data_IF_377811372113
#
_entry.id   IF_377811372113
#
_cell.length_a   1.000
_cell.length_b   1.000
_cell.length_c   1.000
_cell.angle_alpha   90.00
_cell.angle_beta   90.00
_cell.angle_gamma   90.00
#
_symmetry.space_group_name_H-M   'P 1'
#
loop_
_entity.id
_entity.type
_entity.pdbx_description
1 polymer ?
#
# COMPACT_ATOMS: atom_id res chain seq x y z
N UNK A 1 -16.18 2.24 19.42
CA UNK A 1 -16.68 1.61 18.90
C UNK A 1 -18.20 1.98 18.13
N UNK A 2 -19.39 2.08 18.60
CA UNK A 2 -20.21 1.90 17.69
C UNK A 2 -20.43 2.69 17.29
N UNK A 3 -19.35 4.05 16.78
CA UNK A 3 -19.71 4.42 15.20
C UNK A 3 -18.52 4.49 14.64
N UNK A 4 -17.75 4.13 14.53
CA UNK A 4 -16.29 3.45 14.12
C UNK A 4 -17.12 2.49 13.01
N UNK A 5 -18.09 1.98 13.71
CA UNK A 5 -18.62 0.21 13.28
C UNK A 5 -19.60 0.68 12.16
N UNK A 6 -20.18 1.58 12.66
CA UNK A 6 -21.01 2.04 11.85
C UNK A 6 -20.94 2.68 10.68
N UNK A 7 -19.82 3.45 10.96
CA UNK A 7 -19.44 4.52 9.44
C UNK A 7 -18.29 3.54 8.85
N UNK A 8 -17.86 2.29 9.41
CA UNK A 8 -17.17 1.11 8.72
C UNK A 8 -18.14 0.38 7.65
N UNK A 9 -18.92 -0.13 8.13
CA UNK A 9 -20.11 -1.12 7.17
C UNK A 9 -20.77 0.03 6.57
N UNK A 10 -21.41 0.95 6.75
CA UNK A 10 -21.95 1.52 5.52
C UNK A 10 -20.80 2.49 4.53
N UNK A 11 -19.66 2.76 5.05
CA UNK A 11 -18.89 2.40 3.62
C UNK A 11 -18.39 1.21 2.87
N UNK A 12 -18.37 0.24 3.41
CA UNK A 12 -17.89 -0.80 3.07
C UNK A 12 -19.29 -1.61 2.19
N UNK A 13 -20.54 -1.16 2.69
CA UNK A 13 -21.70 -1.69 1.97
C UNK A 13 -22.02 -1.22 0.87
N UNK A 14 -21.64 0.55 0.70
CA UNK A 14 -22.05 1.56 -0.31
C UNK A 14 -20.85 1.68 -1.33
N UNK A 15 -19.95 1.15 -1.50
CA UNK A 15 -18.74 1.14 -2.45
C UNK A 15 -18.81 1.15 -3.85
N UNK A 16 -18.83 1.32 -4.56
CA UNK A 16 -18.63 0.40 -5.68
C UNK A 16 -17.80 -0.57 -6.44
N UNK A 17 -17.76 -1.61 -6.84
CA UNK A 17 -16.88 -2.82 -6.86
C UNK A 17 -15.34 -1.86 -7.93
N UNK A 18 -15.91 -1.14 -8.78
CA UNK A 18 -14.55 -0.41 -9.70
C UNK A 18 -13.95 0.22 -8.72
N UNK A 19 -14.17 0.96 -7.26
CA UNK A 19 -13.71 1.75 -6.16
C UNK A 19 -12.87 1.18 -4.95
N UNK A 20 -13.05 -0.64 -5.27
CA UNK A 20 -12.89 -1.17 -4.41
C UNK A 20 -11.68 -1.27 -3.96
N UNK A 21 -9.88 -0.92 -4.72
CA UNK A 21 -8.90 -0.46 -4.24
C UNK A 21 -8.54 0.37 -3.46
N UNK A 22 -9.68 2.09 -3.80
CA UNK A 22 -9.67 2.68 -2.77
C UNK A 22 -9.63 2.69 -1.70
N UNK A 23 -10.48 2.25 -1.26
CA UNK A 23 -11.49 2.10 -0.02
C UNK A 23 -10.14 0.96 0.88
N UNK A 24 -9.93 0.14 0.16
CA UNK A 24 -9.00 -1.08 0.82
C UNK A 24 -7.76 -0.18 1.40
N UNK A 25 -6.94 0.55 0.37
CA UNK A 25 -5.73 1.78 0.80
C UNK A 25 -6.85 2.28 2.12
N UNK A 26 -7.63 2.61 2.36
CA UNK A 26 -7.85 3.89 3.37
C UNK A 26 -8.19 3.06 4.74
N UNK A 27 -8.70 2.00 4.54
CA UNK A 27 -9.04 0.97 5.76
C UNK A 27 -7.31 0.45 6.09
N UNK A 28 -6.32 -0.14 5.59
CA UNK A 28 -5.31 -0.33 6.01
C UNK A 28 -4.32 1.07 6.47
N UNK A 29 -4.49 2.01 5.87
CA UNK A 29 -4.37 3.00 6.60
C UNK A 29 -5.33 3.26 7.88
N UNK A 30 -6.26 3.29 8.48
CA UNK A 30 -6.87 3.35 9.91
C UNK A 30 -6.11 1.88 10.43
N UNK A 31 -5.62 0.89 10.04
CA UNK A 31 -5.35 -0.29 10.69
C UNK A 31 -3.87 0.04 11.21
N UNK A 32 -2.90 0.18 10.48
CA UNK A 32 -1.54 0.64 10.44
C UNK A 32 -1.80 2.19 11.51
N UNK A 33 -2.91 2.95 11.49
CA UNK A 33 -2.87 4.13 12.40
C UNK A 33 -3.55 3.83 14.09
N UNK A 34 -4.10 3.10 13.60
CA UNK A 34 -4.76 2.76 15.19
C UNK A 34 -3.36 1.51 16.09
N UNK A 35 -3.02 0.42 15.03
CA UNK A 35 -1.73 0.44 15.35
C UNK A 35 -0.49 1.31 15.98
N UNK A 36 -0.35 2.46 15.55
CA UNK A 36 0.41 3.61 15.86
C UNK A 36 0.11 4.34 17.38
N UNK A 37 -1.07 4.59 17.59
CA UNK A 37 -1.82 4.92 18.13
C UNK A 37 -2.00 4.46 19.65
N UNK A 38 -2.34 3.01 19.52
CA UNK A 38 -2.01 1.93 20.43
C UNK A 38 -0.12 1.88 21.37
N UNK A 39 0.54 1.71 20.23
CA UNK A 39 1.65 2.18 20.83
C UNK A 39 1.93 3.44 21.52
N UNK A 40 1.56 4.34 21.04
CA UNK A 40 1.75 5.30 21.72
C UNK A 40 1.07 5.65 22.82
N UNK A 41 0.16 5.18 23.36
CA UNK A 41 -0.57 5.10 24.44
C UNK A 41 0.15 4.46 25.40
N UNK A 42 0.66 3.00 24.89
CA UNK A 42 1.90 2.37 25.86
C UNK A 42 2.90 3.26 26.30
N UNK A 43 3.62 3.76 25.23
CA UNK A 43 4.96 4.56 25.43
C UNK A 43 4.84 5.79 26.71
N UNK A 44 3.38 6.41 26.34
CA UNK A 44 3.11 7.64 27.62
C UNK A 44 2.49 6.57 28.90
N UNK A 45 2.35 5.62 29.04
CA UNK A 45 1.92 5.01 30.22
C UNK A 45 3.48 5.07 30.87
N UNK A 46 4.49 3.79 30.47
CA UNK A 46 5.74 3.64 30.60
C UNK A 46 6.32 4.78 30.90
N UNK A 47 6.46 6.49 30.05
CA UNK A 47 6.53 7.22 30.89
C UNK A 47 5.96 7.71 32.12
N UNK A 48 4.85 7.67 32.11
CA UNK A 48 4.36 8.20 33.57
C UNK A 48 4.33 7.29 34.44
N UNK A 49 4.70 6.22 34.53
CA UNK A 49 5.46 5.09 35.02
C UNK A 49 4.19 4.36 36.10
N UNK A 50 3.37 4.11 34.87
CA UNK A 50 1.71 3.40 34.93
C UNK A 50 1.80 2.29 34.69
N UNK A 51 2.85 1.77 33.31
CA UNK A 51 3.03 0.56 32.96
C UNK A 51 4.27 -0.28 33.71
N UNK A 52 3.91 -1.46 33.93
CA UNK A 52 4.52 -2.52 34.72
C UNK A 52 5.58 -2.87 33.50
N UNK A 53 5.95 -3.10 32.30
CA UNK A 53 6.69 -3.48 31.91
C UNK A 53 7.47 -2.12 30.60
N UNK A 54 8.99 -1.97 31.23
CA UNK A 54 9.60 -1.10 30.74
C UNK A 54 10.53 -1.88 30.23
N UNK A 55 10.68 -3.09 29.67
CA UNK A 55 12.01 -3.99 28.86
C UNK A 55 12.12 -3.61 27.72
N UNK A 56 13.32 -3.72 26.95
CA UNK A 56 14.21 -3.53 26.30
C UNK A 56 12.95 -3.66 24.66
N UNK A 57 12.71 -4.78 24.63
CA UNK A 57 11.78 -5.59 23.71
C UNK A 57 10.83 -5.00 23.55
N UNK A 58 9.86 -4.62 24.83
CA UNK A 58 8.17 -3.88 24.64
C UNK A 58 8.79 -2.47 23.94
N UNK A 59 10.11 -1.88 24.62
CA UNK A 59 10.25 -0.39 23.75
C UNK A 59 11.02 -0.61 22.64
N UNK A 60 11.26 -1.27 22.02
CA UNK A 60 11.88 -1.32 20.16
C UNK A 60 10.17 -2.15 19.83
N UNK A 61 9.81 -2.83 20.13
CA UNK A 61 8.50 -3.31 19.32
C UNK A 61 7.21 -2.02 19.52
N UNK A 62 7.16 -0.75 20.70
CA UNK A 62 6.51 -0.16 20.08
C UNK A 62 7.14 0.80 19.74
N UNK A 63 8.54 1.24 19.39
CA UNK A 63 8.66 2.03 18.19
C UNK A 63 8.67 1.70 16.60
N UNK A 64 8.97 0.41 16.44
CA UNK A 64 8.47 -0.14 15.25
C UNK A 64 7.39 -0.32 14.93
N UNK A 65 6.37 -0.64 16.05
CA UNK A 65 4.39 -0.17 15.53
C UNK A 65 4.17 0.96 15.30
N UNK A 66 4.96 2.15 16.20
CA UNK A 66 4.64 3.73 15.34
C UNK A 66 5.44 3.90 14.37
N UNK A 67 6.72 3.40 14.28
CA UNK A 67 6.95 4.08 12.88
C UNK A 67 6.30 3.08 11.09
N UNK A 68 6.14 1.86 11.27
CA UNK A 68 5.21 1.32 10.48
C UNK A 68 3.88 1.94 10.34
N UNK A 69 3.18 2.06 11.55
CA UNK A 69 1.70 2.82 11.62
C UNK A 69 1.39 3.43 11.12
N UNK A 70 2.42 4.28 11.01
CA UNK A 70 2.62 6.27 10.83
C UNK A 70 2.81 6.05 9.68
N UNK A 71 3.95 4.95 8.80
CA UNK A 71 4.11 5.50 7.53
C UNK A 71 2.65 4.67 6.61
N UNK A 72 2.20 3.87 7.29
CA UNK A 72 0.97 3.04 6.72
C UNK A 72 0.06 3.82 6.63
N UNK A 73 -0.29 5.02 7.61
CA UNK A 73 -1.50 5.55 7.76
C UNK A 73 -1.09 6.50 6.64
N UNK A 74 -0.33 7.23 6.33
CA UNK A 74 -0.35 8.33 5.48
C UNK A 74 0.08 8.12 4.26
N UNK A 75 0.74 6.67 4.03
CA UNK A 75 1.28 6.35 2.65
C UNK A 75 0.02 5.75 1.82
N UNK A 76 -0.97 5.20 2.93
CA UNK A 76 -2.21 4.50 2.47
C UNK A 76 -3.28 5.25 1.93
N UNK A 77 -3.31 6.33 2.41
CA UNK A 77 -4.20 8.27 2.26
C UNK A 77 -3.40 8.88 0.72
N UNK A 78 -1.82 8.81 0.63
CA UNK A 78 -1.61 9.43 -0.56
C UNK A 78 -2.32 8.27 -1.52
N UNK A 79 -1.81 6.51 -1.56
CA UNK A 79 -2.16 5.61 -2.33
C UNK A 79 -3.80 5.94 -2.97
N UNK A 80 -4.72 6.28 -1.65
CA UNK A 80 -6.63 6.48 -1.98
C UNK A 80 -6.49 8.25 -3.00
N UNK A 81 -5.68 8.64 -2.12
CA UNK A 81 -6.02 10.35 -2.83
C UNK A 81 -5.59 10.19 -4.75
N UNK A 82 -4.43 9.43 -4.81
CA UNK A 82 -3.73 9.25 -6.06
C UNK A 82 -5.06 8.06 -7.17
N UNK A 83 -5.50 7.07 -6.23
CA UNK A 83 -6.53 6.61 -7.28
C UNK A 83 -7.97 6.71 -7.68
N UNK A 84 -7.99 8.12 -6.68
CA UNK A 84 -9.44 8.70 -6.58
C UNK A 84 -9.62 9.89 -7.85
N UNK A 85 -8.04 10.24 -8.13
CA UNK A 85 -7.63 11.67 -8.61
C UNK A 85 -7.64 12.64 -8.51
N UNK A 86 -7.90 12.70 -7.12
CA UNK A 86 -7.55 13.69 -6.07
C UNK A 86 -6.18 14.26 -6.31
N UNK A 87 -5.05 13.46 -6.03
CA UNK A 87 -3.99 13.61 -6.25
C UNK A 87 -3.42 12.80 -7.89
N UNK A 88 -2.24 13.64 -8.76
CA UNK A 88 -2.21 13.76 -10.31
C UNK A 88 -1.72 11.60 -9.64
N UNK A 89 -1.97 10.98 -10.55
CA UNK A 89 -1.51 9.76 -10.90
C UNK A 89 -0.81 9.60 -11.40
N UNK A 90 0.24 10.51 -11.96
CA UNK A 90 1.65 10.51 -12.13
C UNK A 90 2.73 10.27 -11.24
N UNK A 91 4.07 9.42 -11.47
CA UNK A 91 4.96 9.94 -10.64
C UNK A 91 5.25 11.34 -9.91
N UNK A 92 5.55 11.60 -8.43
CA UNK A 92 5.71 13.16 -8.14
C UNK A 92 7.34 12.31 -7.86
N UNK A 93 8.49 13.23 -8.07
CA UNK A 93 9.47 13.00 -8.34
C UNK A 93 10.30 14.56 -8.00
N UNK A 94 10.60 14.89 -7.23
CA UNK A 94 12.07 15.27 -6.69
C UNK A 94 13.69 15.77 -6.82
N UNK A 95 14.45 16.50 -7.01
CA UNK A 95 16.04 16.26 -7.20
C UNK A 95 16.37 16.14 -5.76
N UNK A 96 17.52 15.19 -5.99
CA UNK A 96 17.83 14.12 -4.89
C UNK A 96 17.18 13.36 -4.09
N UNK A 97 15.66 13.23 -3.96
CA UNK A 97 14.86 12.47 -3.67
C UNK A 97 15.22 10.91 -2.67
N UNK A 98 16.45 9.95 -3.01
CA UNK A 98 16.91 9.09 -2.40
C UNK A 98 18.12 9.20 -1.50
N UNK A 99 18.41 10.83 -1.89
CA UNK A 99 19.26 11.28 -0.51
C UNK A 99 18.49 11.65 0.33
N UNK A 100 17.52 12.43 0.31
CA UNK A 100 16.42 12.90 0.96
C UNK A 100 15.60 11.71 2.13
N UNK A 101 15.23 10.55 1.40
CA UNK A 101 14.79 9.37 2.11
C UNK A 101 15.52 8.54 3.06
N UNK A 102 17.14 8.88 2.15
CA UNK A 102 17.98 7.81 3.22
C UNK A 102 18.14 8.64 4.37
N UNK A 103 18.29 9.98 4.31
CA UNK A 103 18.68 10.60 5.58
C UNK A 103 17.11 10.82 6.76
N UNK A 104 16.34 10.82 6.02
CA UNK A 104 14.94 10.48 6.71
C UNK A 104 14.71 9.35 7.73
N UNK A 105 15.06 8.25 6.80
CA UNK A 105 14.90 6.92 7.57
C UNK A 105 16.04 6.59 8.43
N UNK A 106 17.44 7.15 8.39
CA UNK A 106 18.46 7.43 9.56
C UNK A 106 18.44 7.93 10.13
N UNK A 107 17.14 9.18 10.09
CA UNK A 107 17.07 9.92 11.21
C UNK A 107 16.09 9.66 12.38
N UNK A 108 15.31 9.12 11.71
CA UNK A 108 14.08 7.91 12.23
C UNK A 108 14.98 7.31 13.25
N UNK A 109 15.87 6.16 12.95
CA UNK A 109 16.57 5.12 13.39
C UNK A 109 16.96 5.98 14.60
N UNK A 110 17.72 7.09 14.66
CA UNK A 110 18.37 7.88 15.57
C UNK A 110 17.13 8.64 16.34
N UNK A 111 16.31 9.04 16.09
CA UNK A 111 15.69 9.64 17.07
C UNK A 111 14.50 8.60 17.64
N UNK A 112 14.24 7.51 17.08
CA UNK A 112 13.56 6.13 17.81
C UNK A 112 14.54 5.61 18.50
N UNK A 113 16.00 5.80 18.66
CA UNK A 113 16.88 5.41 19.70
C UNK A 113 16.64 6.71 20.91
N UNK A 114 17.05 7.85 20.64
CA UNK A 114 16.94 8.36 21.53
C UNK A 114 15.48 8.92 22.38
N UNK A 115 14.80 8.33 21.70
CA UNK A 115 13.28 8.12 22.45
C UNK A 115 13.39 7.18 23.32
N UNK A 116 13.90 6.31 23.45
CA UNK A 116 13.75 4.70 23.96
C UNK A 116 15.45 5.48 24.93
N UNK A 117 15.86 6.03 24.99
CA UNK A 117 17.35 6.27 25.57
C UNK A 117 17.28 7.64 26.38
N UNK A 118 17.56 7.37 27.28
CA UNK A 118 17.42 9.02 27.84
C UNK A 118 18.97 9.72 27.76
N UNK A 119 19.53 10.71 27.61
CA UNK A 119 20.97 11.41 27.72
C UNK A 119 21.45 10.95 29.28
N UNK A 120 20.64 11.10 29.88
CA UNK A 120 20.94 10.68 31.20
C UNK A 120 21.94 9.52 31.79
N UNK A 121 21.44 8.49 31.17
CA UNK A 121 22.06 6.88 31.32
C UNK A 121 23.38 6.98 31.38
N UNK A 122 24.35 7.34 31.14
CA UNK A 122 25.48 7.45 31.28
C UNK A 122 25.93 6.79 32.86
N UNK A 123 25.43 7.07 33.60
CA UNK A 123 25.30 7.36 35.07
C UNK A 123 24.35 6.54 35.83
N UNK A 124 22.88 6.56 35.41
CA UNK A 124 22.19 5.34 36.12
C UNK A 124 21.21 4.02 35.13
N UNK A 125 21.49 2.85 35.78
CA UNK A 125 20.92 1.71 35.31
C UNK A 125 19.24 2.01 35.05
N UNK A 126 18.67 3.04 34.86
CA UNK A 126 17.36 2.97 34.36
C UNK A 126 16.82 3.79 33.00
N UNK A 127 16.17 2.54 32.21
CA UNK A 127 16.12 3.52 30.84
C UNK A 127 15.02 4.38 31.15
N UNK A 128 15.38 5.55 30.68
CA UNK A 128 14.35 6.61 31.27
C UNK A 128 14.02 6.78 29.64
N UNK A 129 12.55 7.13 29.88
CA UNK A 129 11.52 7.15 28.42
C UNK A 129 11.66 8.56 28.03
N UNK A 130 12.32 9.11 26.94
CA UNK A 130 12.71 10.94 26.31
C UNK A 130 11.26 10.85 25.65
N UNK A 131 10.19 11.78 26.53
CA UNK A 131 9.40 12.58 25.53
C UNK A 131 9.56 13.19 24.03
N UNK A 132 10.99 14.29 24.85
CA UNK A 132 10.70 15.10 23.68
C UNK A 132 10.82 14.05 21.68
N UNK A 133 11.78 13.39 21.71
CA UNK A 133 12.21 12.66 20.51
C UNK A 133 10.82 11.83 20.16
N UNK A 134 9.68 11.34 21.19
CA UNK A 134 9.02 10.67 20.41
C UNK A 134 8.17 10.72 19.55
N UNK A 135 7.25 12.80 19.47
CA UNK A 135 6.29 13.17 18.57
C UNK A 135 7.07 13.33 17.47
N UNK A 136 8.81 13.47 17.28
CA UNK A 136 9.24 13.52 16.39
C UNK A 136 9.62 12.03 15.51
N UNK A 137 9.41 11.13 15.71
CA UNK A 137 9.69 10.20 15.29
C UNK A 137 7.96 9.70 14.52
N UNK A 138 6.98 10.13 15.17
CA UNK A 138 5.75 9.81 14.55
C UNK A 138 5.49 10.88 13.32
N UNK A 139 5.78 12.29 13.74
CA UNK A 139 5.90 13.06 12.45
C UNK A 139 6.88 12.60 11.23
N UNK A 140 8.29 11.68 11.43
CA UNK A 140 9.15 11.66 10.68
C UNK A 140 8.68 10.60 9.84
N UNK A 141 8.06 9.29 10.41
CA UNK A 141 7.26 8.12 10.20
C UNK A 141 6.10 8.63 9.31
N UNK A 142 5.23 9.73 9.49
CA UNK A 142 4.04 10.07 8.69
C UNK A 142 4.50 10.84 7.39
N UNK A 143 5.18 11.78 7.62
CA UNK A 143 6.15 12.44 6.30
C UNK A 143 7.03 11.26 5.47
N UNK A 144 7.53 10.18 5.93
CA UNK A 144 7.93 8.91 5.26
C UNK A 144 7.19 8.23 4.57
N UNK A 145 5.46 8.01 5.17
CA UNK A 145 4.33 7.43 4.46
C UNK A 145 3.99 8.28 3.19
N UNK A 146 4.30 9.59 3.30
CA UNK A 146 3.80 10.52 2.31
C UNK A 146 5.08 10.46 1.29
N UNK A 147 6.21 10.54 1.20
CA UNK A 147 7.46 10.70 0.52
C UNK A 147 7.45 9.53 -0.42
N UNK A 148 7.89 7.84 0.54
CA UNK A 148 7.77 6.87 -0.45
C UNK A 148 6.56 6.60 -1.19
N UNK A 149 5.37 6.83 -0.88
CA UNK A 149 4.36 6.70 -2.12
C UNK A 149 4.41 7.65 -3.31
N UNK A 150 4.45 8.56 -2.98
CA UNK A 150 4.33 10.41 -3.94
C UNK A 150 5.11 9.90 -5.34
N UNK A 151 6.24 9.20 -5.79
CA UNK A 151 7.17 9.10 -6.60
C UNK A 151 6.41 7.44 -7.59
N UNK A 152 6.23 6.95 -6.95
CA UNK A 152 4.73 5.57 -7.47
C UNK A 152 3.38 6.10 -8.29
N UNK A 153 3.99 5.22 -9.64
CA UNK A 153 3.01 5.94 -10.44
C UNK A 153 1.10 4.91 -10.22
N UNK A 154 0.28 5.35 -10.86
CA UNK A 154 -0.83 5.35 -10.49
C UNK A 154 -1.20 3.92 -10.81
N UNK A 155 -0.52 3.19 -12.52
CA UNK A 155 -0.64 1.74 -12.78
C UNK A 155 -0.24 0.67 -11.88
N UNK A 156 0.70 1.48 -10.80
CA UNK A 156 1.78 0.27 -10.05
C UNK A 156 0.93 0.56 -8.50
N UNK A 157 -0.04 1.24 -8.13
CA UNK A 157 -0.94 1.82 -6.94
C UNK A 157 -1.29 0.24 -6.27
N UNK A 158 -1.98 -0.59 -7.29
CA UNK A 158 -2.43 -1.71 -6.43
C UNK A 158 -1.15 -2.72 -5.72
N UNK A 159 0.23 -2.68 -6.22
CA UNK A 159 1.34 -3.39 -5.55
C UNK A 159 1.78 -2.48 -4.33
N UNK A 160 1.30 -1.11 -4.01
CA UNK A 160 1.61 -0.11 -3.00
C UNK A 160 0.55 -0.74 -2.25
N UNK A 161 -0.87 -0.65 -2.61
CA UNK A 161 -1.74 -0.70 -1.44
C UNK A 161 -1.43 -2.59 -0.77
N UNK A 162 -1.19 -3.33 -2.04
CA UNK A 162 -0.62 -4.67 -1.08
C UNK A 162 0.57 -4.42 0.11
N UNK A 163 1.21 -3.45 -0.34
CA UNK A 163 2.50 -3.87 0.60
C UNK A 163 1.70 -2.88 1.89
N UNK A 164 1.54 -1.72 1.52
CA UNK A 164 0.91 -1.06 2.93
C UNK A 164 -0.11 -2.50 3.61
N UNK A 165 -1.19 -3.19 2.98
CA UNK A 165 -1.26 -3.95 3.75
C UNK A 165 -0.68 -5.06 4.61
N UNK A 166 0.35 -5.28 3.72
CA UNK A 166 1.36 -6.18 4.84
C UNK A 166 2.14 -5.02 5.70
N UNK A 167 2.13 -3.90 5.61
CA UNK A 167 3.01 -3.20 6.74
C UNK A 167 2.03 -2.76 7.97
N UNK A 168 0.57 -3.13 7.80
CA UNK A 168 -0.56 -2.82 8.65
C UNK A 168 -0.59 -3.88 9.75
N UNK A 169 -0.29 -5.52 9.24
CA UNK A 169 -0.22 -6.20 9.38
C UNK A 169 0.99 -6.40 10.55
N UNK A 170 2.00 -5.92 9.59
CA UNK A 170 3.79 -6.08 11.20
C UNK A 170 3.53 -5.16 12.03
N UNK A 171 2.18 -4.06 11.86
CA UNK A 171 2.56 -2.97 13.00
C UNK A 171 1.45 -3.82 13.83
N UNK A 172 0.46 -4.18 13.04
CA UNK A 172 -0.79 -5.12 14.26
C UNK A 172 0.17 -6.38 15.12
N UNK A 173 1.16 -6.67 14.50
CA UNK A 173 1.70 -8.23 14.83
C UNK A 173 2.78 -7.25 16.13
N UNK A 174 3.84 -6.28 15.65
CA UNK A 174 4.25 -5.16 16.89
C UNK A 174 3.67 -5.07 17.89
N UNK A 175 2.47 -4.52 17.98
CA UNK A 175 1.33 -3.70 18.75
C UNK A 175 1.00 -4.99 19.63
N UNK A 176 0.57 -5.98 18.82
CA UNK A 176 0.14 -7.55 19.53
C UNK A 176 1.13 -7.68 20.50
N UNK A 177 2.76 -7.69 20.84
CA UNK A 177 3.83 -7.61 21.44
C UNK A 177 3.94 -6.98 22.20
N UNK A 178 3.40 -5.63 22.37
CA UNK A 178 3.42 -4.49 23.01
C UNK A 178 2.28 -4.49 24.12
N UNK A 179 1.23 -5.13 24.13
CA UNK A 179 -0.08 -5.54 25.15
C UNK A 179 -0.15 -6.93 25.25
N UNK A 180 1.66 -7.90 24.69
CA UNK A 180 1.65 -9.39 25.26
C UNK A 180 0.01 -9.59 24.79
N UNK A 181 -0.52 -9.66 23.51
CA UNK A 181 -2.00 -10.32 22.67
C UNK A 181 -1.16 -11.46 22.34
N UNK A 182 -1.33 -12.09 22.04
CA UNK A 182 -1.31 -13.60 21.13
C UNK A 182 -2.44 -13.36 19.86
N UNK A 183 -3.57 -13.25 20.36
CA UNK A 183 -4.46 -12.97 19.16
C UNK A 183 -3.95 -11.97 17.83
N UNK A 184 -3.75 -10.46 18.55
CA UNK A 184 -3.28 -9.28 17.22
C UNK A 184 -1.55 -9.88 16.72
N UNK A 185 -0.81 -10.68 18.04
CA UNK A 185 0.67 -11.20 17.28
C UNK A 185 0.10 -12.18 16.22
N UNK A 186 -0.62 -13.03 16.16
CA UNK A 186 -1.43 -14.49 15.15
C UNK A 186 -1.56 -13.61 13.97
N UNK A 187 -2.69 -12.75 14.36
CA UNK A 187 -3.60 -12.31 13.07
C UNK A 187 -2.95 -11.08 12.43
N UNK A 188 -1.65 -10.20 12.88
CA UNK A 188 -0.90 -9.27 12.24
C UNK A 188 0.57 -9.67 11.43
N UNK A 189 0.70 -11.37 12.02
CA UNK A 189 1.87 -11.65 11.00
C UNK A 189 1.12 -12.72 9.97
N UNK A 190 -0.17 -13.21 10.24
CA UNK A 190 -0.73 -13.82 8.87
C UNK A 190 -1.12 -13.02 7.95
N UNK A 191 -1.73 -11.54 8.27
CA UNK A 191 -1.88 -10.20 7.40
C UNK A 191 -0.77 -9.82 7.01
N UNK A 192 0.57 -9.68 7.32
CA UNK A 192 1.89 -9.28 7.04
C UNK A 192 2.75 -10.26 5.79
N UNK A 193 2.77 -11.09 6.15
CA UNK A 193 3.42 -12.33 5.28
C UNK A 193 2.23 -12.55 3.99
N UNK A 194 0.99 -12.93 4.02
CA UNK A 194 -0.26 -13.07 3.35
C UNK A 194 -0.03 -11.69 2.28
N UNK A 195 0.45 -10.29 2.84
CA UNK A 195 0.50 -9.28 2.05
C UNK A 195 2.05 -8.86 1.39
N UNK A 196 2.78 -9.38 1.77
CA UNK A 196 4.06 -9.75 0.96
C UNK A 196 4.00 -10.30 0.12
N UNK A 197 3.64 -11.30 0.30
CA UNK A 197 3.32 -13.08 -0.71
C UNK A 197 2.94 -12.43 -2.13
N UNK A 198 1.45 -11.99 -1.57
CA UNK A 198 0.39 -10.89 -2.22
C UNK A 198 1.65 -10.06 -3.51
N UNK A 199 2.17 -8.97 -2.97
CA UNK A 199 2.84 -7.91 -3.55
C UNK A 199 3.60 -8.66 -4.26
N UNK A 200 4.60 -9.64 -4.13
CA UNK A 200 5.26 -10.54 -5.13
C UNK A 200 5.19 -11.31 -6.14
N UNK A 201 3.57 -11.73 -5.87
CA UNK A 201 2.57 -12.39 -7.23
C UNK A 201 2.62 -11.27 -8.04
N UNK A 202 1.69 -9.93 -7.70
CA UNK A 202 1.53 -8.93 -8.12
C UNK A 202 2.31 -8.15 -9.27
N UNK A 203 3.86 -8.11 -8.47
CA UNK A 203 5.35 -7.96 -9.16
C UNK A 203 5.47 -8.80 -10.46
N UNK A 204 5.21 -10.28 -10.01
CA UNK A 204 5.60 -10.91 -10.99
C UNK A 204 4.34 -10.69 -12.13
N UNK A 205 3.38 -10.68 -11.98
CA UNK A 205 2.24 -10.84 -12.65
C UNK A 205 2.53 -9.12 -13.61
N UNK A 206 3.35 -8.57 -13.19
CA UNK A 206 3.72 -7.59 -13.75
C UNK A 206 4.66 -7.14 -14.38
N UNK A 207 5.53 -8.48 -14.84
CA UNK A 207 6.85 -8.11 -14.69
C UNK A 207 8.16 -6.99 -14.49
N UNK A 208 7.68 -6.84 -13.32
CA UNK A 208 8.43 -5.88 -12.58
C UNK A 208 8.79 -6.52 -10.74
N UNK A 209 10.02 -5.60 -10.71
CA UNK A 209 10.50 -5.87 -9.38
C UNK A 209 9.64 -5.55 -8.76
N UNK A 210 9.92 -5.67 -7.31
CA UNK A 210 9.64 -4.93 -5.83
C UNK A 210 10.69 -3.49 -6.12
N UNK A 211 11.64 -3.76 -6.23
CA UNK A 211 12.99 -2.41 -6.26
C UNK A 211 12.12 -1.81 -7.41
N UNK A 212 12.08 -2.21 -8.30
CA UNK A 212 11.76 -1.50 -9.60
C UNK A 212 10.32 -0.57 -9.55
N UNK A 213 9.42 -1.30 -8.85
CA UNK A 213 7.66 -0.71 -8.22
C UNK A 213 8.33 0.48 -7.46
N UNK A 214 9.24 0.19 -6.53
CA UNK A 214 8.94 1.52 -5.07
C UNK A 214 10.25 2.21 -5.56
N UNK A 215 11.36 1.96 -6.49
CA UNK A 215 12.39 2.79 -6.93
C UNK A 215 12.61 3.00 -8.60
N UNK A 216 11.24 3.21 -9.61
CA UNK A 216 11.29 3.13 -10.84
C UNK A 216 11.25 4.89 -11.05
N UNK A 217 10.84 5.85 -10.30
CA UNK A 217 10.70 6.70 -10.63
C UNK A 217 12.24 7.68 -10.36
N UNK A 218 13.07 6.62 -9.79
CA UNK A 218 14.56 7.11 -8.84
C UNK A 218 15.56 7.07 -10.16
N UNK A 219 15.53 8.09 -11.10
CA UNK A 219 16.81 8.42 -11.68
C UNK A 219 16.38 8.08 -13.37
N UNK A 220 14.94 8.78 -13.76
CA UNK A 220 14.29 9.50 -14.42
C UNK A 220 14.27 10.99 -14.24
N UNK A 221 16.04 11.48 -14.20
CA UNK A 221 15.85 12.45 -15.12
C UNK A 221 15.83 12.78 -15.86
N UNK A 222 14.98 13.72 -17.11
CA UNK A 222 14.50 14.07 -18.52
C UNK A 222 16.31 13.79 -19.16
N UNK A 223 16.43 12.58 -19.44
CA UNK A 223 17.39 12.79 -20.32
C UNK A 223 15.97 12.88 -21.34
N UNK A 224 16.47 13.52 -22.44
CA UNK A 224 14.69 13.46 -23.75
C UNK A 224 15.54 12.25 -24.85
N UNK A 225 14.69 11.17 -23.77
CA UNK A 225 14.82 9.91 -24.51
C UNK A 225 14.15 9.96 -25.88
N UNK A 226 15.14 10.49 -27.06
CA UNK A 226 14.51 9.76 -27.88
C UNK A 226 13.48 9.01 -27.83
N UNK A 227 12.46 9.29 -28.84
CA UNK A 227 11.16 8.81 -28.91
C UNK A 227 11.59 7.37 -29.75
N UNK A 228 11.50 6.05 -29.45
CA UNK A 228 11.66 4.95 -30.17
C UNK A 228 9.71 4.70 -30.63
N UNK A 229 9.96 5.85 -31.35
CA UNK A 229 8.70 5.49 -32.53
C UNK A 229 9.19 4.45 -33.08
N UNK A 230 8.26 3.35 -32.58
CA UNK A 230 7.81 2.14 -33.56
C UNK A 230 7.27 2.13 -34.47
N UNK A 231 8.03 3.20 -35.86
CA UNK A 231 7.64 3.08 -36.96
C UNK A 231 8.31 2.19 -37.86
N UNK A 232 6.94 0.66 -37.96
CA UNK A 232 7.16 0.16 -38.64
C UNK A 232 5.78 -1.22 -37.70
N UNK A 233 5.08 -0.96 -37.21
CA UNK A 233 3.52 -1.32 -37.17
C UNK A 233 2.75 -1.18 -38.19
N UNK A 234 2.01 -1.24 -39.02
CA UNK A 234 1.27 -1.36 -40.03
C UNK A 234 0.15 -1.90 -38.88
N UNK A 235 -1.17 -0.55 -38.48
CA UNK A 235 -2.30 -0.78 -38.17
C UNK A 235 -3.11 -1.31 -38.66
N UNK A 236 -4.12 -2.51 -38.67
CA UNK A 236 -4.69 -3.25 -39.23
C UNK A 236 -6.13 -2.47 -38.96
N UNK A 237 -7.07 -1.91 -39.43
CA UNK A 237 -8.80 -1.95 -38.43
C UNK A 237 -9.47 -2.56 -39.34
N UNK A 238 -10.48 -3.12 -38.61
CA UNK A 238 -11.61 -4.07 -38.70
C UNK A 238 -12.92 -3.31 -38.31
N UNK A 239 -14.10 -3.20 -39.24
CA UNK A 239 -15.58 -2.67 -39.04
C UNK A 239 -15.69 -3.59 -37.88
N UNK A 240 -16.54 -3.33 -37.10
CA UNK A 240 -17.51 -3.91 -35.75
C UNK A 240 -18.38 -5.50 -36.69
N UNK A 241 -18.91 -5.38 -37.90
CA UNK A 241 -19.54 -6.17 -38.39
C UNK A 241 -18.48 -7.40 -39.19
N UNK A 242 -17.69 -6.91 -39.41
CA UNK A 242 -16.54 -8.06 -40.04
C UNK A 242 -16.00 -8.67 -38.98
N UNK A 243 -15.85 -8.28 -37.25
CA UNK A 243 -15.35 -8.90 -36.52
C UNK A 243 -16.48 -10.06 -35.93
N UNK A 244 -17.79 -9.25 -35.99
CA UNK A 244 -18.78 -10.53 -35.64
C UNK A 244 -18.72 -11.47 -36.41
N UNK A 245 -18.41 -11.07 -37.80
CA UNK A 245 -18.56 -12.56 -38.73
C UNK A 245 -17.27 -13.40 -38.55
N UNK A 246 -16.10 -13.28 -38.27
CA UNK A 246 -14.98 -13.35 -37.97
C UNK A 246 -15.02 -14.05 -36.80
N UNK A 247 -15.94 -13.79 -35.26
CA UNK A 247 -15.75 -14.51 -34.13
C UNK A 247 -16.94 -15.56 -34.74
N UNK A 248 -18.07 -15.21 -35.18
CA UNK A 248 -19.21 -16.20 -35.66
C UNK A 248 -18.45 -17.89 -35.95
N UNK A 249 -17.72 -17.51 -37.10
CA UNK A 249 -16.90 -18.51 -38.04
C UNK A 249 -16.07 -19.15 -37.20
N UNK A 250 -15.55 -18.72 -35.71
CA UNK A 250 -14.42 -19.13 -35.09
C UNK A 250 -14.87 -20.02 -34.73
N UNK A 251 -14.19 -21.58 -34.13
CA UNK A 251 -14.02 -22.36 -33.64
C UNK A 251 -14.07 -22.08 -31.92
N UNK A 252 -12.85 -21.37 -31.66
CA UNK A 252 -12.80 -20.62 -30.50
C UNK A 252 -12.57 -19.50 -29.99
N UNK A 253 -12.89 -18.49 -28.90
CA UNK A 253 -12.54 -17.01 -29.32
C UNK A 253 -12.25 -16.96 -27.70
N UNK A 254 -10.65 -16.66 -27.59
CA UNK A 254 -10.41 -16.27 -26.37
C UNK A 254 -10.19 -14.23 -25.80
N UNK A 255 -11.32 -14.45 -24.93
CA UNK A 255 -11.16 -13.05 -24.30
C UNK A 255 -10.20 -12.83 -23.71
N UNK A 256 -9.50 -11.34 -23.84
CA UNK A 256 -8.36 -11.05 -23.03
C UNK A 256 -9.15 -9.64 -22.05
N UNK A 257 -9.50 -10.01 -21.49
CA UNK A 257 -10.68 -8.59 -20.42
C UNK A 257 -9.14 -8.04 -19.94
N UNK A 258 -9.15 -6.27 -20.11
CA UNK A 258 -7.90 -5.49 -19.68
C UNK A 258 -8.55 -4.35 -19.06
N UNK A 259 -7.81 -3.49 -17.88
CA UNK A 259 -8.46 -2.41 -17.44
C UNK A 259 -9.44 -1.43 -18.36
N UNK A 260 -9.21 -1.52 -19.65
CA UNK A 260 -10.33 -0.30 -20.54
C UNK A 260 -11.43 -0.79 -20.47
N UNK A 261 -12.18 -2.50 -20.62
CA UNK A 261 -13.37 -2.91 -20.50
C UNK A 261 -14.07 -2.33 -18.94
N UNK A 262 -12.74 -2.63 -18.12
CA UNK A 262 -13.75 -1.27 -16.49
C UNK A 262 -13.78 -0.58 -16.73
N UNK A 263 -13.02 0.54 -16.79
CA UNK A 263 -13.11 1.91 -17.02
C UNK A 263 -14.76 2.23 -17.95
N UNK A 264 -14.51 1.48 -19.08
CA UNK A 264 -15.95 1.79 -19.75
C UNK A 264 -17.35 0.66 -19.99
N UNK A 265 -17.24 0.06 -18.38
CA UNK A 265 -18.03 -0.81 -17.74
C UNK A 265 -18.73 -1.55 -18.94
N UNK A 266 -18.08 -1.81 -19.73
CA UNK A 266 -18.05 -2.93 -20.45
C UNK A 266 -18.00 -4.16 -20.10
N UNK A 267 -18.33 -4.85 -18.90
CA UNK A 267 -18.43 -5.81 -18.76
C UNK A 267 -19.48 -7.06 -19.16
N UNK A 268 -20.70 -6.11 -18.64
CA UNK A 268 -21.77 -6.78 -19.23
C UNK A 268 -22.24 -7.00 -20.85
N UNK A 269 -21.87 -6.12 -21.67
CA UNK A 269 -22.33 -6.38 -23.55
C UNK A 269 -20.87 -7.14 -23.58
N UNK A 270 -20.12 -7.58 -22.99
CA UNK A 270 -19.05 -8.56 -23.45
C UNK A 270 -19.18 -10.09 -23.25
N UNK A 271 -20.47 -9.89 -21.78
CA UNK A 271 -20.54 -11.13 -21.18
C UNK A 271 -21.54 -11.69 -22.32
N UNK A 272 -22.84 -10.64 -22.54
CA UNK A 272 -23.68 -10.62 -23.55
C UNK A 272 -23.20 -11.40 -24.93
N UNK A 273 -22.39 -10.93 -25.65
CA UNK A 273 -21.68 -11.19 -26.37
C UNK A 273 -21.13 -12.64 -26.69
N UNK A 274 -20.63 -12.79 -25.31
CA UNK A 274 -19.97 -14.67 -25.19
C UNK A 274 -21.59 -15.17 -25.18
N UNK A 275 -22.20 -14.83 -24.83
CA UNK A 275 -23.19 -15.68 -24.61
C UNK A 275 -23.96 -16.08 -26.04
N UNK A 276 -24.03 -15.23 -27.06
CA UNK A 276 -24.45 -15.04 -28.21
C UNK A 276 -23.53 -16.00 -29.00
N UNK A 277 -22.03 -16.16 -29.25
CA UNK A 277 -21.29 -16.72 -29.49
C UNK A 277 -21.15 -18.14 -29.02
N UNK A 278 -21.30 -18.48 -27.51
CA UNK A 278 -21.84 -20.04 -27.08
C UNK A 278 -22.95 -20.24 -27.85
N UNK A 279 -23.77 -19.74 -28.05
CA UNK A 279 -25.39 -20.43 -29.25
C UNK A 279 -25.01 -20.86 -30.22
N UNK A 280 -24.53 -19.75 -31.14
CA UNK A 280 -23.84 -20.85 -32.05
C UNK A 280 -22.66 -21.30 -32.23
N UNK A 281 -22.21 -22.33 -31.27
CA UNK A 281 -21.29 -23.85 -31.07
C UNK A 281 -19.89 -22.96 -30.84
N UNK A 282 -19.68 -21.63 -30.42
CA UNK A 282 -18.36 -21.31 -30.27
C UNK A 282 -17.56 -21.65 -28.88
N UNK A 283 -16.67 -22.30 -29.10
CA UNK A 283 -16.61 -22.45 -27.64
C UNK A 283 -15.35 -21.17 -27.12
N UNK A 284 -16.13 -19.99 -26.22
CA UNK A 284 -15.62 -18.85 -25.24
C UNK A 284 -15.07 -19.00 -24.28
N UNK A 285 -13.57 -18.49 -23.92
CA UNK A 285 -12.60 -18.76 -23.06
C UNK A 285 -12.38 -17.27 -22.57
N UNK A 286 -12.15 -16.94 -21.44
CA UNK A 286 -11.35 -15.85 -20.59
C UNK A 286 -10.26 -16.33 -20.41
N UNK A 287 -9.19 -15.35 -20.68
CA UNK A 287 -7.29 -15.11 -20.10
C UNK A 287 -7.05 -14.60 -19.03
#
# INVERSE_FOLDING_TARGET
IAIGAIIGAVSATKVAMTTMPEMVAIFNGFGGGASALVASAEFFKIHGGSAANNDTTTLITIMLSVIIGSLTFTGSFIAWGKLQGKISGQPITYPGQNMVNGLILVGMVIFGYLAVTSMSSFVAERTEINMLWFPIVIAIGLILGILSVLPIGGADMPVVISLLNSYSGIAAAMTGFVLHNHALIVSGCLVGASGLFLTNIMCKGMNRSLGNVLFSAFGKVDESVVQKTTTGVTVKEMSPDNAAFTMQAAESVIIVPGYGMAVAQAQHEVRKLSDELEKTGVDVKFA
#
